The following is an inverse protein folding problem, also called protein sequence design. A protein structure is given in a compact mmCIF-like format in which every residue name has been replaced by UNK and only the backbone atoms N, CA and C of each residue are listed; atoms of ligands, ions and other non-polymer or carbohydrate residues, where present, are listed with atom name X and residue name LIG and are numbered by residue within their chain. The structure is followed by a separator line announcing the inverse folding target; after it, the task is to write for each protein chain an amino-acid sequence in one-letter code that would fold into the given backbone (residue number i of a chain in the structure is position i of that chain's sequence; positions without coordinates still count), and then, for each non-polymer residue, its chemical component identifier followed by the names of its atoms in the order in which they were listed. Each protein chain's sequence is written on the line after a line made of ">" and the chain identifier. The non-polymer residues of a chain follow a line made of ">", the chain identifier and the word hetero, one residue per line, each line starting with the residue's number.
data_IF_766621838111
#
_entry.id   IF_766621838111
#
_cell.length_a   1.000
_cell.length_b   1.000
_cell.length_c   1.000
_cell.angle_alpha   90.00
_cell.angle_beta   90.00
_cell.angle_gamma   90.00
#
_symmetry.space_group_name_H-M   'P 1'
#
loop_
_entity.id
_entity.type
_entity.pdbx_description
1 polymer ?
#
# COMPACT_ATOMS: atom_id res chain seq x y z
N UNK A 1 -20.64 -13.90 11.40
CA UNK A 1 -19.13 -14.67 10.81
C UNK A 1 -18.48 -13.40 10.05
N UNK A 2 -18.82 -12.73 9.36
CA UNK A 2 -18.38 -11.88 8.45
C UNK A 2 -17.74 -10.56 9.41
N UNK A 3 -18.04 -10.52 10.29
CA UNK A 3 -17.77 -9.22 10.92
C UNK A 3 -16.15 -9.03 11.60
N UNK A 4 -15.88 -10.15 11.99
CA UNK A 4 -14.19 -10.61 12.54
C UNK A 4 -13.26 -10.30 11.76
N UNK A 5 -13.29 -10.63 10.43
CA UNK A 5 -12.23 -10.33 9.40
C UNK A 5 -12.38 -7.95 9.28
N UNK A 6 -13.39 -8.14 9.47
CA UNK A 6 -13.76 -6.42 8.52
C UNK A 6 -13.27 -5.87 9.69
N UNK A 7 -13.12 -6.21 11.12
CA UNK A 7 -13.17 -5.15 12.53
C UNK A 7 -11.65 -5.93 12.97
N UNK A 8 -11.03 -6.91 12.33
CA UNK A 8 -9.64 -7.17 13.30
C UNK A 8 -8.76 -6.40 13.45
N UNK A 9 -8.10 -5.46 12.53
CA UNK A 9 -7.47 -4.23 13.25
C UNK A 9 -7.92 -3.09 14.23
N UNK A 10 -9.15 -3.26 14.61
CA UNK A 10 -9.74 -2.74 15.79
C UNK A 10 -9.36 -3.55 16.93
N UNK A 11 -10.23 -4.89 16.60
CA UNK A 11 -10.10 -5.98 17.38
C UNK A 11 -8.66 -6.40 18.43
N UNK A 12 -8.00 -6.14 17.51
CA UNK A 12 -6.02 -6.33 17.81
C UNK A 12 -5.85 -5.04 18.78
N UNK A 13 -6.09 -3.72 18.18
CA UNK A 13 -5.68 -2.38 18.89
C UNK A 13 -6.44 -2.59 20.41
N UNK A 14 -8.18 -2.70 20.20
CA UNK A 14 -8.04 -2.99 21.28
C UNK A 14 -7.71 -4.23 22.81
N UNK A 15 -7.57 -5.42 21.93
CA UNK A 15 -6.80 -6.44 22.63
C UNK A 15 -5.44 -6.05 23.66
N UNK A 16 -4.59 -5.07 22.48
CA UNK A 16 -3.25 -5.03 22.60
C UNK A 16 -3.57 -3.93 23.99
N UNK A 17 -4.20 -2.58 23.62
CA UNK A 17 -4.60 -1.49 24.79
C UNK A 17 -4.88 -1.76 26.31
N UNK A 18 -5.72 -2.85 25.86
CA UNK A 18 -6.28 -3.72 27.72
C UNK A 18 -5.00 -4.28 28.09
N UNK A 19 -4.19 -5.18 27.53
CA UNK A 19 -2.86 -6.10 27.68
C UNK A 19 -1.83 -5.12 28.14
N UNK A 20 -1.70 -4.10 27.75
CA UNK A 20 -0.81 -3.28 28.18
C UNK A 20 -1.40 -2.37 29.47
N UNK A 21 -2.65 -1.79 29.69
CA UNK A 21 -3.29 -1.63 30.91
C UNK A 21 -2.91 -2.35 31.97
N UNK A 22 -3.07 -3.75 31.34
CA UNK A 22 -2.85 -4.81 32.56
C UNK A 22 -1.72 -4.63 33.07
N UNK A 23 -0.75 -4.96 32.13
CA UNK A 23 0.47 -5.17 32.59
C UNK A 23 0.95 -3.82 33.24
N UNK A 24 0.58 -2.33 32.63
CA UNK A 24 1.03 -1.09 33.64
C UNK A 24 0.64 -1.33 34.77
N UNK A 25 -0.45 -1.78 35.24
CA UNK A 25 -0.87 -1.52 36.91
C UNK A 25 -0.05 -2.99 37.44
N UNK A 26 0.23 -4.15 36.35
CA UNK A 26 1.25 -5.05 37.07
C UNK A 26 2.65 -4.43 37.79
N UNK A 27 2.86 -3.77 36.45
CA UNK A 27 4.07 -2.69 36.97
C UNK A 27 4.31 -1.67 38.31
N UNK A 28 2.81 -1.18 38.14
CA UNK A 28 2.54 0.08 39.17
C UNK A 28 2.36 -0.07 40.50
N UNK A 29 1.84 -2.17 40.51
CA UNK A 29 1.89 -2.55 41.53
C UNK A 29 3.05 -3.50 42.26
N UNK A 30 3.97 -3.32 41.90
CA UNK A 30 5.48 -4.06 41.93
C UNK A 30 4.89 -5.56 42.12
N UNK A 31 3.94 -6.00 41.12
CA UNK A 31 3.94 -7.49 40.75
C UNK A 31 4.60 -8.13 40.09
N UNK A 32 4.93 -7.19 38.88
CA UNK A 32 6.15 -7.50 37.45
C UNK A 32 6.60 -6.91 37.22
N UNK A 33 8.03 -6.94 36.61
CA UNK A 33 8.95 -5.82 36.40
C UNK A 33 8.46 -5.40 35.16
N UNK A 34 9.18 -4.18 34.43
CA UNK A 34 9.35 -3.51 33.62
C UNK A 34 9.94 -3.81 32.34
N UNK A 35 10.82 -4.99 32.92
CA UNK A 35 11.01 -6.14 31.67
C UNK A 35 10.40 -6.74 31.25
N UNK A 36 10.00 -7.81 32.13
CA UNK A 36 8.97 -8.66 32.29
C UNK A 36 7.72 -8.08 31.52
N UNK A 37 7.09 -6.77 31.84
CA UNK A 37 5.95 -6.35 31.10
C UNK A 37 6.32 -6.10 29.56
N UNK A 38 7.73 -5.76 28.75
CA UNK A 38 7.80 -5.36 27.69
C UNK A 38 8.10 -6.81 27.13
N UNK A 39 8.42 -7.70 27.50
CA UNK A 39 8.58 -9.58 27.24
C UNK A 39 7.20 -9.90 26.74
N UNK A 40 5.98 -9.61 28.12
CA UNK A 40 4.19 -10.05 27.64
C UNK A 40 3.91 -9.46 26.42
N UNK A 41 4.54 -7.99 26.30
CA UNK A 41 3.90 -7.69 24.97
C UNK A 41 4.35 -7.88 24.07
N UNK A 42 5.88 -8.12 24.07
CA UNK A 42 6.13 -8.59 22.77
C UNK A 42 5.67 -10.30 22.38
N UNK A 43 5.37 -10.92 23.24
CA UNK A 43 4.40 -12.19 23.06
C UNK A 43 3.40 -12.13 22.83
N UNK A 44 2.69 -11.09 22.94
CA UNK A 44 1.36 -10.73 22.76
C UNK A 44 0.97 -10.28 21.34
N UNK A 45 2.07 -9.24 21.01
CA UNK A 45 2.27 -8.70 19.77
C UNK A 45 2.20 -9.61 18.79
N UNK A 46 3.07 -11.07 18.88
CA UNK A 46 3.63 -11.38 18.04
C UNK A 46 2.23 -12.82 17.91
N UNK A 47 1.08 -13.50 18.95
CA UNK A 47 0.45 -14.23 18.87
C UNK A 47 -0.88 -13.41 18.04
N UNK A 48 -0.66 -11.94 18.61
CA UNK A 48 -2.09 -11.16 17.55
C UNK A 48 -1.42 -11.07 16.33
N UNK A 49 -0.52 -10.86 15.97
CA UNK A 49 0.07 -11.06 14.16
C UNK A 49 -0.12 -12.35 13.80
N UNK A 50 0.10 -13.53 14.38
CA UNK A 50 -0.28 -14.75 13.85
C UNK A 50 -1.81 -15.11 13.64
N UNK A 51 -2.53 -14.75 14.35
CA UNK A 51 -3.90 -14.71 14.35
C UNK A 51 -4.57 -13.71 13.44
N UNK A 52 -3.96 -12.68 13.33
CA UNK A 52 -4.52 -11.93 12.11
C UNK A 52 -3.82 -12.54 10.98
N UNK A 53 -2.11 -12.97 10.95
CA UNK A 53 -2.65 -13.75 9.60
C UNK A 53 -3.57 -14.96 9.37
N UNK A 54 -4.23 -15.43 10.23
CA UNK A 54 -4.73 -16.70 10.18
C UNK A 54 -6.23 -16.04 9.99
N UNK A 55 -6.64 -14.99 10.39
CA UNK A 55 -7.92 -14.50 10.18
C UNK A 55 -7.69 -13.62 8.84
N UNK A 56 -6.74 -13.38 8.17
CA UNK A 56 -6.33 -12.77 6.76
C UNK A 56 -6.47 -14.00 5.47
N UNK A 57 -5.66 -14.74 6.19
CA UNK A 57 -6.08 -16.31 5.19
C UNK A 57 -7.63 -16.85 4.82
N UNK A 58 -8.20 -16.73 6.10
CA UNK A 58 -9.65 -17.49 6.07
C UNK A 58 -10.52 -16.17 5.72
N UNK A 59 -10.77 -15.09 5.82
CA UNK A 59 -11.77 -13.56 5.70
C UNK A 59 -11.33 -13.25 4.59
N UNK A 60 -10.34 -12.47 4.19
CA UNK A 60 -9.63 -11.57 3.36
C UNK A 60 -10.02 -12.09 1.81
N UNK A 61 -11.00 -12.56 1.18
CA UNK A 61 -11.43 -12.44 -0.08
C UNK A 61 -10.09 -12.20 -0.93
N UNK A 62 -9.49 -13.46 -1.73
CA UNK A 62 -8.47 -12.89 -2.39
C UNK A 62 -9.00 -12.31 -3.20
N UNK A 63 -9.25 -10.96 -3.93
CA UNK A 63 -9.67 -10.20 -4.75
C UNK A 63 -10.54 -10.71 -5.54
N UNK A 64 -11.76 -10.24 -5.08
CA UNK A 64 -12.65 -10.50 -5.75
C UNK A 64 -13.29 -10.39 -7.09
N UNK A 65 -13.28 -11.06 -8.26
CA UNK A 65 -13.16 -10.75 -9.60
C UNK A 65 -14.05 -9.44 -10.22
N UNK A 66 -14.39 -8.73 -9.09
CA UNK A 66 -15.06 -7.78 -8.98
C UNK A 66 -13.97 -6.72 -8.89
N UNK A 67 -12.59 -7.03 -7.77
CA UNK A 67 -11.76 -6.09 -7.29
C UNK A 67 -10.83 -6.42 -8.53
N UNK A 68 -10.61 -7.31 -8.96
CA UNK A 68 -9.35 -7.39 -10.03
C UNK A 68 -10.20 -6.55 -11.23
N UNK A 69 -11.17 -6.51 -11.89
CA UNK A 69 -12.04 -6.41 -12.49
C UNK A 69 -11.57 -4.52 -12.20
N UNK A 70 -11.84 -4.01 -11.36
CA UNK A 70 -11.46 -2.54 -10.78
C UNK A 70 -9.67 -2.17 -10.94
N UNK A 71 -9.17 -3.14 -10.65
CA UNK A 71 -7.67 -2.61 -10.67
C UNK A 71 -7.11 -2.33 -12.43
N UNK A 72 -7.97 -3.64 -13.03
CA UNK A 72 -7.89 -3.64 -14.45
C UNK A 72 -8.30 -2.13 -15.17
N UNK A 73 -9.47 -1.82 -14.75
CA UNK A 73 -10.60 -0.72 -15.12
C UNK A 73 -9.29 0.85 -14.80
N UNK A 74 -8.57 0.54 -13.34
CA UNK A 74 -8.21 1.59 -12.91
C UNK A 74 -6.40 1.66 -13.47
N UNK A 75 -6.17 0.89 -13.90
CA UNK A 75 -4.59 1.00 -14.91
C UNK A 75 -4.62 1.09 -16.35
N UNK A 76 -5.98 0.42 -16.96
CA UNK A 76 -6.50 1.10 -18.11
C UNK A 76 -6.40 2.60 -18.16
N UNK A 77 -7.36 3.11 -17.52
CA UNK A 77 -7.59 4.65 -17.33
C UNK A 77 -6.64 5.35 -16.96
N UNK A 78 -5.55 4.64 -15.97
CA UNK A 78 -4.43 5.36 -15.72
C UNK A 78 -3.47 5.41 -16.97
N UNK A 79 -3.29 4.05 -18.18
CA UNK A 79 -2.79 4.47 -18.86
C UNK A 79 -3.06 5.34 -20.10
N UNK A 80 -4.29 5.42 -20.39
CA UNK A 80 -4.77 6.47 -21.65
C UNK A 80 -4.49 7.97 -20.88
N UNK A 81 -4.67 8.27 -19.85
CA UNK A 81 -4.21 9.61 -19.66
C UNK A 81 -2.84 9.91 -19.30
N UNK A 82 -2.15 8.81 -19.58
CA UNK A 82 -0.45 8.45 -19.05
C UNK A 82 -0.38 8.87 -20.71
N UNK A 83 -0.66 7.88 -21.86
CA UNK A 83 -0.62 8.00 -23.24
C UNK A 83 -0.99 9.82 -23.50
N UNK A 84 -1.97 10.02 -23.46
CA UNK A 84 -2.52 11.94 -23.58
C UNK A 84 -1.60 12.57 -23.46
N UNK A 85 -0.82 12.70 -22.03
CA UNK A 85 -0.03 13.54 -21.57
C UNK A 85 1.29 13.49 -22.16
N UNK A 86 1.96 12.10 -22.35
CA UNK A 86 3.07 11.81 -23.61
C UNK A 86 2.82 12.22 -24.70
N UNK A 87 1.59 12.25 -25.55
CA UNK A 87 1.67 12.35 -26.77
C UNK A 87 1.87 13.71 -27.48
N UNK A 88 1.95 15.21 -26.43
CA UNK A 88 1.80 16.29 -27.04
C UNK A 88 3.40 16.64 -26.66
N UNK A 89 4.33 16.04 -25.57
CA UNK A 89 5.43 15.53 -25.80
C UNK A 89 6.32 15.20 -27.01
N UNK A 90 5.64 14.32 -27.59
CA UNK A 90 6.59 13.65 -28.51
C UNK A 90 6.29 14.29 -29.38
N UNK A 91 5.01 15.22 -30.10
CA UNK A 91 4.91 15.90 -31.22
C UNK A 91 5.88 17.03 -31.37
N UNK A 92 5.71 17.46 -29.78
CA UNK A 92 6.67 18.68 -30.03
C UNK A 92 7.95 18.22 -30.10
N UNK A 93 8.45 17.12 -29.70
CA UNK A 93 9.85 16.53 -29.64
C UNK A 93 10.00 16.64 -31.17
N UNK A 94 9.19 15.32 -31.86
CA UNK A 94 9.10 15.33 -33.48
C UNK A 94 9.30 16.98 -34.54
N UNK A 95 8.16 17.67 -34.20
CA UNK A 95 8.71 19.37 -34.68
C UNK A 95 9.68 19.72 -34.53
N UNK A 96 10.42 19.82 -33.58
CA UNK A 96 11.49 20.03 -33.11
C UNK A 96 12.45 19.58 -33.84
N UNK A 97 12.64 18.36 -34.16
CA UNK A 97 13.39 17.48 -34.70
C UNK A 97 13.69 18.35 -36.25
N UNK A 98 12.14 18.23 -36.71
CA UNK A 98 11.91 18.70 -38.00
C UNK A 98 11.92 20.28 -38.51
N UNK A 99 12.30 21.38 -37.62
CA UNK A 99 13.04 22.64 -37.69
C UNK A 99 14.30 22.41 -37.73
N UNK A 100 14.91 21.57 -36.80
CA UNK A 100 16.53 21.03 -36.77
C UNK A 100 17.05 20.64 -38.40
N UNK A 101 16.13 20.02 -38.97
CA UNK A 101 16.47 19.54 -40.12
C UNK A 101 16.48 20.33 -41.08
N UNK A 102 15.32 21.08 -41.52
CA UNK A 102 15.07 22.13 -41.92
C UNK A 102 16.05 23.47 -41.67
N UNK A 103 16.85 23.75 -40.99
CA UNK A 103 17.86 24.43 -40.63
C UNK A 103 19.02 24.11 -40.67
N UNK A 104 19.24 23.11 -40.91
CA UNK A 104 21.01 22.27 -40.64
C UNK A 104 21.06 21.32 -41.88
N UNK A 105 19.86 20.96 -41.99
CA UNK A 105 20.27 19.54 -43.17
C UNK A 105 19.71 19.94 -44.65
N UNK A 106 18.95 20.68 -45.11
CA UNK A 106 17.94 20.86 -46.15
C UNK A 106 18.77 22.37 -46.88
N UNK A 107 20.14 23.08 -46.42
CA UNK A 107 20.24 23.96 -46.82
C UNK A 107 21.92 23.55 -47.85
N UNK A 108 22.02 21.77 -47.40
CA UNK A 108 23.30 21.27 -48.08
C UNK A 108 23.14 20.07 -49.18
N UNK A 109 21.53 20.04 -49.39
CA UNK A 109 21.03 19.52 -49.74
C UNK A 109 20.07 20.15 -51.35
N UNK A 110 19.87 21.13 -51.18
CA UNK A 110 19.88 22.42 -52.54
C UNK A 110 20.90 22.98 -53.00
N UNK A 111 21.62 22.46 -52.81
CA UNK A 111 22.95 23.00 -53.73
C UNK A 111 23.35 22.07 -54.66
#
# INVERSE_FOLDING_TARGET
>A
MKNIGKNWPAIRQVAYSVLAALLALGVALNVITEDQSTQWLSIATSILGALGLLVANLFVDRTSPAQEAKIEQAVEVGLERAAQRVQPQVQAGIDHMNDLREQYVDPFIRR
#
